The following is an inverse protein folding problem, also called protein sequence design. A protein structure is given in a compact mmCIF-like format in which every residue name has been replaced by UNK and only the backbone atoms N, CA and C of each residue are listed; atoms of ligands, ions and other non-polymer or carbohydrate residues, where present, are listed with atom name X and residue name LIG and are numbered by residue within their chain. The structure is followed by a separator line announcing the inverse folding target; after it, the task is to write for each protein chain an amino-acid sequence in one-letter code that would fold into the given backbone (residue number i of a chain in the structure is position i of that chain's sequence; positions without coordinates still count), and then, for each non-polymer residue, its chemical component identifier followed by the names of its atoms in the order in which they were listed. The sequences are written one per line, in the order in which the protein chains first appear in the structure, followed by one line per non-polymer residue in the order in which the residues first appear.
data_IF_947199653230
#
_entry.id   IF_947199653230
#
_cell.length_a   1.000
_cell.length_b   1.000
_cell.length_c   1.000
_cell.angle_alpha   90.00
_cell.angle_beta   90.00
_cell.angle_gamma   90.00
#
_symmetry.space_group_name_H-M   'P 1'
#
loop_
_entity.id
_entity.type
_entity.pdbx_description
1 polymer ?
#
# COMPACT_ATOMS: atom_id res chain seq x y z
N UNK A 1 54.46 11.95 -25.83
CA UNK A 1 53.22 11.41 -26.77
C UNK A 1 52.36 11.25 -26.22
N UNK A 2 51.25 11.95 -26.58
CA UNK A 2 49.68 12.03 -26.07
C UNK A 2 48.97 10.53 -26.36
N UNK A 3 48.51 9.74 -25.84
CA UNK A 3 47.36 8.86 -26.04
C UNK A 3 46.17 8.92 -24.99
N UNK A 4 44.91 9.55 -24.69
CA UNK A 4 44.28 9.68 -24.06
C UNK A 4 43.08 8.87 -24.64
N UNK A 5 42.59 7.29 -23.94
CA UNK A 5 42.02 6.83 -24.45
C UNK A 5 40.36 7.25 -23.97
N UNK A 6 39.36 7.68 -24.83
CA UNK A 6 37.97 7.64 -25.17
C UNK A 6 37.04 6.86 -24.63
N UNK A 7 37.34 6.15 -23.96
CA UNK A 7 36.57 4.47 -23.89
C UNK A 7 35.43 4.84 -22.26
N UNK A 8 35.20 6.24 -21.78
CA UNK A 8 34.64 6.29 -20.72
C UNK A 8 32.97 7.33 -20.73
N UNK A 9 32.40 6.73 -21.90
CA UNK A 9 31.05 7.27 -22.42
C UNK A 9 30.13 5.60 -22.50
N UNK A 10 29.76 5.83 -20.67
CA UNK A 10 28.36 4.85 -20.97
C UNK A 10 28.23 4.36 -19.29
N UNK A 11 28.51 5.54 -18.16
CA UNK A 11 28.14 4.70 -16.55
C UNK A 11 26.85 4.75 -16.61
N UNK A 12 26.06 3.71 -17.04
CA UNK A 12 24.89 3.62 -16.28
C UNK A 12 24.92 3.05 -14.75
N UNK A 13 24.25 4.52 -14.14
CA UNK A 13 23.80 4.88 -13.17
C UNK A 13 23.62 3.39 -12.02
N UNK A 14 24.63 2.43 -11.65
CA UNK A 14 24.07 1.84 -11.06
C UNK A 14 24.58 2.20 -9.43
N UNK A 15 22.53 2.44 -9.15
CA UNK A 15 22.48 2.86 -7.89
C UNK A 15 23.41 1.96 -7.00
N UNK A 16 23.53 2.45 -5.76
CA UNK A 16 25.24 1.79 -4.83
C UNK A 16 23.83 0.88 -4.12
N UNK A 17 23.98 -0.11 -3.61
CA UNK A 17 23.43 -1.19 -2.65
C UNK A 17 22.59 -0.61 -1.52
N UNK A 18 23.92 0.71 -1.04
CA UNK A 18 23.40 1.04 -0.37
C UNK A 18 22.31 2.39 0.26
N UNK A 19 22.14 2.94 -1.50
CA UNK A 19 21.28 4.28 -1.54
C UNK A 19 20.01 3.26 -2.24
N UNK A 20 19.93 2.04 -2.37
CA UNK A 20 18.25 1.67 -2.84
C UNK A 20 18.01 1.40 -0.96
N UNK A 21 18.68 0.57 -0.20
CA UNK A 21 18.43 0.07 0.60
C UNK A 21 17.60 1.46 1.66
N UNK A 22 18.64 2.93 1.44
CA UNK A 22 17.70 3.87 2.10
C UNK A 22 16.66 4.40 1.29
N UNK A 23 16.90 4.56 0.09
CA UNK A 23 15.33 4.66 -0.60
C UNK A 23 14.07 3.72 -0.02
N UNK A 24 13.94 2.56 0.18
CA UNK A 24 13.29 1.58 0.84
C UNK A 24 12.54 1.52 1.77
N UNK A 25 13.77 2.06 2.85
CA UNK A 25 13.40 2.64 4.33
C UNK A 25 12.53 3.97 4.43
N UNK A 26 13.16 5.02 3.43
CA UNK A 26 12.32 5.96 3.30
C UNK A 26 10.66 5.93 2.66
N UNK A 27 10.71 5.27 1.51
CA UNK A 27 9.41 4.46 1.08
C UNK A 27 8.37 3.77 2.14
N UNK A 28 8.99 3.11 3.09
CA UNK A 28 8.13 2.27 4.07
C UNK A 28 7.67 3.50 5.41
N UNK A 29 8.50 4.44 5.15
CA UNK A 29 8.16 5.45 6.77
C UNK A 29 7.05 6.52 5.61
N UNK A 30 7.15 6.28 4.80
CA UNK A 30 6.34 7.32 4.43
C UNK A 30 4.61 6.18 4.50
N UNK A 31 4.69 4.96 3.69
CA UNK A 31 3.63 3.88 4.03
C UNK A 31 2.82 3.80 5.29
N UNK A 32 4.07 4.05 6.20
CA UNK A 32 3.73 3.59 8.08
C UNK A 32 2.91 4.82 8.24
N UNK A 33 3.05 5.96 7.51
CA UNK A 33 2.70 7.67 7.73
C UNK A 33 1.10 7.88 7.89
N UNK A 34 0.54 8.54 8.67
CA UNK A 34 -0.77 9.45 8.23
C UNK A 34 -0.89 9.30 6.57
N UNK A 35 0.65 10.72 6.38
CA UNK A 35 0.75 11.24 5.28
C UNK A 35 0.39 10.20 3.95
N UNK A 36 1.34 9.00 3.98
CA UNK A 36 1.32 7.94 3.04
C UNK A 36 -0.54 7.60 3.23
N UNK A 37 -0.91 7.34 3.77
CA UNK A 37 -2.26 6.52 4.07
C UNK A 37 -3.41 7.98 3.30
N UNK A 38 -3.49 9.02 3.68
CA UNK A 38 -4.34 10.00 3.57
C UNK A 38 -3.52 10.22 1.35
N UNK A 39 -2.64 10.23 1.13
CA UNK A 39 -2.25 10.38 -0.19
C UNK A 39 -2.67 8.93 -0.84
N UNK A 40 -2.69 7.78 -0.25
CA UNK A 40 -3.28 6.47 -0.80
C UNK A 40 -4.94 6.77 -1.26
N UNK A 41 -5.42 7.25 -0.03
CA UNK A 41 -6.78 7.63 0.17
C UNK A 41 -6.96 8.42 -0.92
N UNK A 42 -6.59 9.08 -0.92
CA UNK A 42 -6.60 10.63 -1.93
C UNK A 42 -6.86 9.50 -3.92
N UNK A 43 -6.29 9.08 -4.21
CA UNK A 43 -6.49 8.59 -5.70
C UNK A 43 -7.32 7.46 -5.45
N UNK A 44 -7.93 6.95 -4.42
CA UNK A 44 -9.08 6.26 -4.21
C UNK A 44 -10.92 7.37 -4.41
N UNK A 45 -10.51 8.15 -2.91
CA UNK A 45 -11.56 9.52 -3.41
C UNK A 45 -11.49 9.93 -4.57
N UNK A 46 -10.58 10.07 -5.37
CA UNK A 46 -10.75 11.41 -6.37
C UNK A 46 -11.48 10.18 -7.41
N UNK A 47 -10.72 9.27 -7.66
CA UNK A 47 -11.26 7.78 -8.87
C UNK A 47 -12.90 8.12 -8.38
N UNK A 48 -13.59 7.57 -7.09
CA UNK A 48 -14.74 7.48 -6.81
C UNK A 48 -15.67 9.12 -7.34
N UNK A 49 -14.97 10.32 -7.04
CA UNK A 49 -15.83 11.14 -7.29
C UNK A 49 -15.89 11.33 -9.07
N UNK A 50 -14.77 11.03 -9.66
CA UNK A 50 -14.83 11.16 -11.07
C UNK A 50 -16.09 10.06 -11.66
N UNK A 51 -16.14 8.48 -10.98
CA UNK A 51 -16.75 7.84 -11.92
C UNK A 51 -18.88 7.87 -11.15
N UNK A 52 -18.71 8.95 -9.93
CA UNK A 52 -20.14 9.24 -9.90
C UNK A 52 -20.11 10.90 -10.38
N UNK A 53 -19.46 11.68 -10.97
CA UNK A 53 -19.83 12.43 -11.38
C UNK A 53 -20.64 12.73 -12.14
N UNK A 54 -21.44 11.74 -12.89
CA UNK A 54 -22.76 11.70 -13.52
C UNK A 54 -24.07 11.80 -12.95
N UNK A 55 -23.98 11.36 -11.41
CA UNK A 55 -25.29 11.21 -10.57
C UNK A 55 -25.22 13.05 -9.97
N UNK A 56 -24.42 13.58 -10.10
CA UNK A 56 -24.32 15.01 -9.66
C UNK A 56 -23.20 15.10 -8.77
N UNK A 57 -22.71 16.35 -8.45
CA UNK A 57 -21.45 16.81 -7.96
C UNK A 57 -21.64 16.61 -6.34
N UNK A 58 -22.89 17.20 -5.52
CA UNK A 58 -22.79 16.67 -4.44
C UNK A 58 -22.84 15.33 -3.98
N UNK A 59 -23.58 14.30 -4.63
CA UNK A 59 -23.53 13.06 -4.29
C UNK A 59 -21.92 12.65 -4.84
N UNK A 60 -21.38 12.76 -5.86
CA UNK A 60 -19.99 12.57 -6.14
C UNK A 60 -18.93 12.73 -4.93
N UNK A 61 -19.26 14.16 -4.50
CA UNK A 61 -18.16 14.52 -3.43
C UNK A 61 -18.71 13.67 -2.43
N UNK A 62 -20.04 13.44 -2.03
CA UNK A 62 -20.00 12.72 -0.70
C UNK A 62 -19.54 11.06 -1.25
N UNK A 63 -19.66 10.14 -2.27
CA UNK A 63 -19.03 8.95 -2.36
C UNK A 63 -17.57 9.13 -2.25
N UNK A 64 -16.92 10.36 -3.03
CA UNK A 64 -15.62 10.59 -2.61
C UNK A 64 -15.12 10.66 -1.67
N UNK A 65 -15.74 11.48 -0.53
CA UNK A 65 -15.21 11.32 0.81
C UNK A 65 -15.25 10.33 1.37
N UNK A 66 -16.11 9.42 1.31
CA UNK A 66 -16.39 8.28 2.08
C UNK A 66 -15.45 7.16 1.52
N UNK A 67 -15.33 6.90 0.01
CA UNK A 67 -14.06 6.07 0.07
C UNK A 67 -12.21 6.57 -0.14
N UNK A 68 -12.36 8.30 0.20
CA UNK A 68 -10.96 8.58 0.76
C UNK A 68 -10.38 7.99 2.05
N UNK A 69 -11.80 8.62 2.82
CA UNK A 69 -11.66 8.32 4.53
C UNK A 69 -11.73 6.68 4.94
N UNK A 70 -12.30 5.90 4.20
CA UNK A 70 -12.14 4.60 4.11
C UNK A 70 -10.97 3.99 3.29
N UNK A 71 -10.34 4.15 2.49
CA UNK A 71 -9.25 3.72 2.07
C UNK A 71 -7.73 4.32 2.86
N UNK A 72 -8.45 5.74 3.39
CA UNK A 72 -6.94 6.05 4.24
C UNK A 72 -6.74 5.19 5.77
N UNK A 73 -8.13 4.95 5.93
CA UNK A 73 -8.12 4.41 7.26
C UNK A 73 -7.39 2.67 7.27
N UNK A 74 -8.20 1.99 6.13
CA UNK A 74 -7.70 0.55 5.43
C UNK A 74 -6.70 0.25 5.23
N UNK A 75 -5.70 1.84 4.58
CA UNK A 75 -3.61 1.77 4.57
C UNK A 75 -3.04 1.95 5.69
N UNK A 76 -3.64 2.92 6.69
CA UNK A 76 -2.87 2.58 8.26
C UNK A 76 -3.22 1.94 8.97
N UNK A 77 -4.02 1.37 9.08
CA UNK A 77 -4.30 0.27 9.99
C UNK A 77 -3.99 -0.72 9.13
N UNK A 78 -3.82 -1.27 8.14
CA UNK A 78 -3.46 -2.34 7.32
C UNK A 78 -2.37 -2.25 7.70
N UNK A 79 -1.12 -1.29 7.04
CA UNK A 79 0.16 -1.22 7.51
C UNK A 79 0.55 -1.78 8.82
N UNK A 80 -0.37 -0.82 9.90
CA UNK A 80 0.17 -1.42 10.74
C UNK A 80 -0.26 -3.43 11.13
N UNK A 81 -1.07 -3.53 10.63
CA UNK A 81 -1.41 -4.75 11.05
C UNK A 81 -0.47 -5.88 10.45
N UNK A 82 -0.21 -5.64 9.59
CA UNK A 82 1.14 -6.34 8.17
C UNK A 82 2.10 -6.12 8.91
N UNK A 83 2.75 -5.07 9.79
CA UNK A 83 3.92 -5.13 10.13
C UNK A 83 3.69 -5.89 11.90
N UNK A 84 2.98 -5.92 12.39
CA UNK A 84 2.09 -6.79 13.64
C UNK A 84 2.21 -8.62 13.11
N UNK A 85 1.71 -8.75 11.90
CA UNK A 85 1.49 -10.08 11.42
C UNK A 85 3.39 -10.11 11.27
N UNK A 86 3.73 -9.69 10.43
CA UNK A 86 5.39 -9.89 10.47
C UNK A 86 6.15 -9.88 11.31
N UNK A 87 5.63 -9.26 12.22
CA UNK A 87 6.63 -9.35 13.45
C UNK A 87 6.87 -10.45 14.53
N UNK A 88 5.72 -11.50 14.06
CA UNK A 88 5.58 -12.68 15.28
C UNK A 88 6.28 -13.58 13.98
N UNK A 89 6.93 -13.85 12.60
CA UNK A 89 7.52 -14.35 12.11
C UNK A 89 8.36 -13.87 10.98
N UNK A 90 10.32 -13.90 10.70
CA UNK A 90 10.77 -13.76 9.99
C UNK A 90 11.07 -13.91 8.95
N UNK A 91 11.41 -13.47 8.00
CA UNK A 91 11.74 -13.96 6.48
C UNK A 91 10.45 -13.96 5.54
N UNK A 92 10.62 -15.12 4.53
CA UNK A 92 9.41 -15.53 3.67
C UNK A 92 8.42 -15.71 3.84
N UNK A 93 8.13 -16.70 5.39
CA UNK A 93 7.46 -17.01 6.54
C UNK A 93 6.31 -16.12 6.90
N UNK A 94 7.36 -14.29 7.73
CA UNK A 94 6.91 -13.44 7.97
C UNK A 94 6.06 -12.47 6.89
N UNK A 95 6.58 -12.70 5.33
CA UNK A 95 6.25 -11.89 3.99
C UNK A 95 4.73 -12.29 4.07
N UNK A 96 4.39 -13.77 4.10
CA UNK A 96 3.16 -14.54 4.00
C UNK A 96 2.42 -14.74 5.07
N UNK A 97 2.84 -14.39 6.14
CA UNK A 97 1.71 -13.77 7.17
C UNK A 97 1.54 -12.38 7.13
N UNK A 98 2.12 -11.64 6.86
CA UNK A 98 1.86 -10.21 6.88
C UNK A 98 0.53 -10.05 5.38
N UNK A 99 1.30 -10.55 4.16
CA UNK A 99 0.27 -10.32 3.10
C UNK A 99 -1.10 -11.35 3.42
N UNK A 100 -1.36 -12.18 3.86
CA UNK A 100 -2.36 -13.43 4.37
C UNK A 100 -3.34 -12.18 5.82
N UNK A 101 -2.23 -11.96 6.52
CA UNK A 101 -2.95 -11.31 7.92
C UNK A 101 -3.68 -9.85 7.11
N UNK A 102 -2.80 -8.99 6.31
CA UNK A 102 -3.35 -7.95 5.56
C UNK A 102 -5.02 -8.17 4.95
N UNK A 103 -4.50 -9.39 3.96
CA UNK A 103 -5.92 -9.47 2.86
C UNK A 103 -6.91 -9.46 3.82
N UNK A 104 -6.75 -10.65 4.91
CA UNK A 104 -7.94 -11.18 5.87
C UNK A 104 -8.77 -10.14 6.67
N UNK A 105 -7.78 -8.90 7.10
CA UNK A 105 -8.34 -7.77 8.20
C UNK A 105 -9.05 -6.81 6.89
N UNK A 106 -8.36 -6.64 5.76
CA UNK A 106 -8.90 -5.64 5.04
C UNK A 106 -10.39 -6.11 4.59
N UNK A 107 -10.35 -7.94 4.25
CA UNK A 107 -11.77 -8.00 3.54
C UNK A 107 -12.46 -8.73 4.62
N UNK A 108 -12.10 -9.03 5.74
CA UNK A 108 -12.81 -8.93 7.49
C UNK A 108 -14.04 -7.33 7.37
N UNK A 109 -12.99 -6.30 7.57
CA UNK A 109 -13.76 -5.18 8.01
C UNK A 109 -14.79 -4.54 6.19
N UNK A 110 -14.06 -4.82 5.59
CA UNK A 110 -15.39 -4.51 4.04
C UNK A 110 -15.83 -4.97 4.15
N UNK A 111 -16.73 -6.43 4.63
CA UNK A 111 -17.38 -7.35 4.85
C UNK A 111 -18.50 -7.10 5.69
N UNK A 112 -17.73 -6.29 6.93
CA UNK A 112 -18.25 -5.98 8.36
C UNK A 112 -19.29 -4.82 7.74
N UNK A 113 -18.60 -3.47 7.25
CA UNK A 113 -18.99 -2.52 6.83
C UNK A 113 -20.27 -2.62 5.75
N UNK A 114 -19.99 -3.28 4.39
CA UNK A 114 -20.98 -3.98 3.68
C UNK A 114 -22.41 -4.51 4.49
N UNK A 115 -22.15 -5.31 5.61
CA UNK A 115 -23.09 -6.26 6.26
C UNK A 115 -23.74 -4.90 6.87
N UNK A 116 -22.95 -3.88 7.66
CA UNK A 116 -24.09 -2.95 8.45
C UNK A 116 -24.75 -1.93 7.41
N UNK A 117 -24.00 -1.89 6.31
CA UNK A 117 -24.51 -0.73 5.08
C UNK A 117 -26.04 -1.63 4.57
N UNK A 118 -26.07 -2.98 3.87
CA UNK A 118 -26.99 -3.83 3.73
C UNK A 118 -26.54 -3.32 2.16
N UNK A 119 -25.80 -3.63 2.44
CA UNK A 119 -25.00 -3.87 0.10
C UNK A 119 -26.12 -5.42 -0.01
N UNK A 120 -26.50 -5.32 -1.18
CA UNK A 120 -26.82 -6.64 -1.71
C UNK A 120 -26.01 -7.34 -2.70
N UNK A 121 -25.11 -6.98 -3.44
CA UNK A 121 -24.22 -7.15 -4.20
C UNK A 121 -22.44 -7.47 -3.75
N UNK A 122 -22.23 -7.91 -2.60
CA UNK A 122 -21.03 -7.38 -1.90
C UNK A 122 -19.81 -8.07 -2.24
N UNK A 123 -19.48 -9.15 -3.33
CA UNK A 123 -18.58 -9.40 -3.65
C UNK A 123 -18.23 -8.91 -5.73
N UNK A 124 -19.45 -8.06 -5.59
CA UNK A 124 -19.66 -7.62 -7.20
C UNK A 124 -18.64 -6.25 -6.70
N UNK A 125 -19.60 -5.42 -5.65
CA UNK A 125 -18.75 -4.42 -5.01
C UNK A 125 -17.15 -4.56 -5.17
N UNK A 126 -16.62 -5.12 -4.64
CA UNK A 126 -14.86 -5.59 -3.66
C UNK A 126 -14.57 -6.11 -4.89
N UNK A 127 -14.99 -6.76 -5.87
CA UNK A 127 -14.40 -7.14 -6.99
C UNK A 127 -12.90 -6.19 -7.96
N UNK A 128 -13.51 -4.86 -7.84
CA UNK A 128 -12.19 -3.93 -8.51
C UNK A 128 -11.79 -3.38 -7.43
N UNK A 129 -11.56 -3.39 -6.65
CA UNK A 129 -10.63 -3.08 -5.40
C UNK A 129 -9.76 -4.75 -4.68
N UNK A 130 -10.32 -5.50 -5.46
CA UNK A 130 -8.97 -6.96 -5.34
C UNK A 130 -8.11 -6.81 -6.01
N UNK A 131 -7.45 -6.59 -7.19
CA UNK A 131 -6.61 -6.48 -7.59
C UNK A 131 -5.47 -5.14 -7.17
N UNK A 132 -5.70 -3.78 -6.57
CA UNK A 132 -5.15 -3.37 -5.95
C UNK A 132 -4.81 -3.45 -4.83
N UNK A 133 -5.50 -4.12 -3.87
CA UNK A 133 -5.19 -4.59 -2.32
C UNK A 133 -4.74 -5.69 -2.50
N UNK A 134 -4.38 -6.59 -3.59
CA UNK A 134 -3.49 -7.87 -3.48
C UNK A 134 -1.87 -7.49 -3.89
N UNK A 135 -1.98 -6.10 -4.96
CA UNK A 135 -0.93 -5.18 -5.05
C UNK A 135 -0.35 -4.84 -4.00
N UNK A 136 -0.71 -3.59 -3.33
CA UNK A 136 -0.39 -3.49 -2.39
C UNK A 136 0.05 -4.08 -1.04
N UNK A 137 -0.97 -5.03 -0.74
CA UNK A 137 -0.32 -6.02 0.14
C UNK A 137 0.77 -7.19 -0.27
N UNK A 138 1.46 -7.70 -1.39
CA UNK A 138 2.42 -8.24 -1.62
C UNK A 138 3.59 -7.05 -1.51
N UNK A 139 3.40 -6.37 -2.30
CA UNK A 139 4.12 -4.87 -2.39
C UNK A 139 4.85 -4.39 -1.23
N UNK A 140 3.98 -4.59 -0.26
CA UNK A 140 4.31 -4.04 1.61
C UNK A 140 5.18 -5.18 1.76
N UNK A 141 4.45 -5.92 1.86
CA UNK A 141 4.85 -7.32 2.51
C UNK A 141 6.54 -7.93 2.11
N UNK A 142 6.75 -7.57 0.70
CA UNK A 142 8.12 -7.05 -0.09
C UNK A 142 8.98 -6.45 0.59
N UNK A 143 8.37 -5.11 1.06
CA UNK A 143 8.97 -4.06 1.28
C UNK A 143 9.63 -4.41 2.65
N UNK A 144 8.84 -4.95 3.39
CA UNK A 144 9.31 -5.66 5.00
C UNK A 144 10.34 -6.28 4.71
N UNK A 145 10.32 -7.42 4.25
CA UNK A 145 11.16 -8.06 3.59
C UNK A 145 12.40 -7.93 3.44
N UNK A 146 12.63 -6.54 2.47
CA UNK A 146 13.81 -6.09 2.22
C UNK A 146 14.41 -4.72 3.08
N UNK A 147 13.57 -4.86 4.50
CA UNK A 147 13.59 -3.49 4.66
C UNK A 147 13.88 -3.45 6.99
N UNK A 148 13.80 -4.65 6.85
CA UNK A 148 13.88 -5.36 8.38
C UNK A 148 15.17 -5.94 8.60
N UNK A 149 15.98 -6.22 9.65
CA UNK A 149 15.59 -6.22 10.80
C UNK A 149 15.49 -4.28 11.20
N UNK A 150 15.05 -3.97 12.04
CA UNK A 150 14.69 -3.42 13.29
C UNK A 150 14.40 -3.68 14.18
N UNK A 151 14.92 -3.87 15.21
CA UNK A 151 15.00 -5.35 16.75
C UNK A 151 13.64 -5.49 16.99
N UNK A 152 13.61 -6.54 17.38
CA UNK A 152 12.38 -7.19 18.39
C UNK A 152 12.15 -6.46 19.67
N UNK A 153 10.69 -6.03 19.36
CA UNK A 153 10.45 -4.66 20.73
C UNK A 153 10.93 -5.93 22.06
N UNK A 154 12.11 -5.08 22.56
CA UNK A 154 11.88 -5.99 23.66
C UNK A 154 10.78 -4.61 24.55
#
# INVERSE_FOLDING_TARGET
MLSENPTQLFSTAATTPSTRLGLLRTLRGLMDSWLGAILGGAVYGAWAVWANWADGANQALKVGLAHWSTSALLTFFGTMAMRFFYGQAHGAAGGLRAMAGGLCLTYATLLVVHGLIGTQHVLLTLAPGLIPNFLFCTSYALLLMRTQPLKALA
#
